data_IF_029856728079
#
_entry.id   IF_029856728079
#
_cell.length_a   1.000
_cell.length_b   1.000
_cell.length_c   1.000
_cell.angle_alpha   90.00
_cell.angle_beta   90.00
_cell.angle_gamma   90.00
#
_symmetry.space_group_name_H-M   'P 1'
#
loop_
_entity.id
_entity.type
_entity.pdbx_description
1 polymer ?
#
# COMPACT_ATOMS: atom_id res chain seq x y z
N UNK A 1 -9.50 -3.06 18.27
CA UNK A 1 -8.42 -3.57 18.96
C UNK A 1 -7.39 -1.98 19.01
N UNK A 2 -6.94 -1.91 20.63
CA UNK A 2 -6.15 -0.62 20.75
C UNK A 2 -5.21 -0.78 19.30
N UNK A 3 -4.71 -1.62 18.98
CA UNK A 3 -3.30 -1.58 18.30
C UNK A 3 -3.78 -1.05 16.94
N UNK A 4 -5.17 -1.74 16.27
CA UNK A 4 -5.75 -1.12 14.86
C UNK A 4 -5.38 0.34 14.39
N UNK A 5 -5.45 1.03 15.17
CA UNK A 5 -5.82 2.38 15.65
C UNK A 5 -3.90 2.82 14.67
N UNK A 6 -3.17 2.21 15.19
CA UNK A 6 -2.02 2.24 15.25
C UNK A 6 -1.22 2.08 13.82
N UNK A 7 -2.16 0.49 13.37
CA UNK A 7 -1.50 -0.20 12.27
C UNK A 7 -2.12 0.97 11.39
N UNK A 8 -3.52 1.04 11.31
CA UNK A 8 -4.16 2.06 9.94
C UNK A 8 -3.00 3.79 9.71
N UNK A 9 -2.62 4.10 10.82
CA UNK A 9 -1.66 5.59 10.77
C UNK A 9 -0.34 4.63 10.30
N UNK A 10 -0.27 3.67 10.40
CA UNK A 10 1.43 3.41 9.84
C UNK A 10 0.96 3.20 8.26
N UNK A 11 -0.22 2.40 8.04
CA UNK A 11 -0.88 2.71 6.33
C UNK A 11 -0.26 3.50 5.62
N UNK A 12 -1.20 4.59 6.86
CA UNK A 12 -1.17 5.59 5.92
C UNK A 12 0.12 6.65 6.10
N UNK A 13 1.06 6.18 6.87
CA UNK A 13 2.36 7.22 6.63
C UNK A 13 3.17 6.08 5.20
N UNK A 14 2.94 5.10 5.29
CA UNK A 14 3.87 4.12 4.04
C UNK A 14 2.93 4.41 2.93
N UNK A 15 1.28 5.36 2.79
CA UNK A 15 1.03 5.52 1.28
C UNK A 15 1.77 7.16 0.73
N UNK A 16 1.93 8.01 2.31
CA UNK A 16 2.43 8.93 2.12
C UNK A 16 3.55 9.12 1.54
N UNK A 17 4.38 8.04 1.90
CA UNK A 17 6.04 7.88 1.16
C UNK A 17 5.94 7.60 0.10
N UNK A 18 4.87 6.58 -0.22
CA UNK A 18 4.87 6.06 -1.78
C UNK A 18 4.89 7.23 -2.51
N UNK A 19 3.57 8.07 -1.90
CA UNK A 19 3.03 9.64 -3.22
C UNK A 19 4.08 10.49 -3.16
N UNK A 20 5.01 10.23 -2.15
CA UNK A 20 6.39 11.66 -2.24
C UNK A 20 7.48 10.85 -2.77
N UNK A 21 7.78 9.68 -3.12
CA UNK A 21 8.66 8.64 -4.21
C UNK A 21 8.50 8.54 -5.26
N UNK A 22 7.14 9.01 -6.04
CA UNK A 22 6.43 9.66 -7.52
C UNK A 22 6.07 10.43 -7.52
N UNK A 23 6.29 11.46 -6.82
CA UNK A 23 5.70 12.67 -6.87
C UNK A 23 6.93 13.45 -8.27
N UNK A 24 6.08 13.89 -8.89
CA UNK A 24 6.20 14.51 -10.23
C UNK A 24 6.69 13.78 -11.49
N UNK A 25 6.56 12.28 -10.93
CA UNK A 25 6.79 11.36 -12.57
C UNK A 25 6.50 11.35 -12.94
N UNK A 26 6.00 10.21 -14.51
CA UNK A 26 5.18 9.65 -14.70
C UNK A 26 5.43 8.19 -14.96
N UNK A 27 4.74 6.96 -15.88
CA UNK A 27 4.51 5.85 -15.40
C UNK A 27 6.00 5.12 -16.47
N UNK A 28 6.26 6.09 -17.59
CA UNK A 28 7.26 5.34 -18.24
C UNK A 28 8.60 5.77 -17.14
N UNK A 29 8.83 7.09 -16.55
CA UNK A 29 10.16 7.14 -15.59
C UNK A 29 9.87 6.02 -14.67
N UNK A 30 8.76 6.04 -14.03
CA UNK A 30 8.52 5.02 -12.96
C UNK A 30 9.49 3.46 -13.43
N UNK A 31 8.75 2.94 -14.89
CA UNK A 31 9.52 1.81 -15.77
C UNK A 31 10.90 1.65 -15.74
N UNK A 32 11.78 2.93 -16.03
CA UNK A 32 12.96 2.88 -16.36
C UNK A 32 13.98 3.52 -14.98
N UNK A 33 13.10 3.48 -13.64
CA UNK A 33 14.02 3.91 -12.40
C UNK A 33 14.01 2.98 -11.45
N UNK A 34 14.65 1.52 -10.97
CA UNK A 34 15.03 0.81 -10.52
C UNK A 34 14.79 1.49 -8.72
N UNK A 35 15.39 2.34 -8.81
CA UNK A 35 15.59 3.08 -7.35
C UNK A 35 13.87 3.38 -6.77
N UNK A 36 13.52 3.85 -7.95
CA UNK A 36 11.65 4.09 -7.50
C UNK A 36 11.21 2.90 -6.99
N UNK A 37 11.30 2.07 -7.77
CA UNK A 37 10.39 1.02 -7.85
C UNK A 37 10.67 -0.21 -6.75
N UNK A 38 12.08 0.01 -6.18
CA UNK A 38 12.07 -0.73 -4.76
C UNK A 38 11.77 0.00 -3.95
N UNK A 39 11.73 0.90 -3.58
CA UNK A 39 11.36 2.24 -2.60
C UNK A 39 9.85 1.89 -3.07
N UNK A 40 9.05 1.73 -3.39
CA UNK A 40 7.25 1.51 -4.09
C UNK A 40 7.33 0.36 -3.32
N UNK A 41 8.04 -0.61 -3.59
CA UNK A 41 7.70 -2.41 -3.69
C UNK A 41 7.65 -2.34 -2.16
N UNK A 42 8.69 -2.18 -1.25
CA UNK A 42 9.14 -2.43 0.09
C UNK A 42 7.84 -1.59 0.67
N UNK A 43 7.74 -0.17 0.57
CA UNK A 43 5.94 0.17 0.98
C UNK A 43 5.01 0.01 1.09
N UNK A 44 4.90 -0.99 -0.48
CA UNK A 44 3.49 -1.80 -0.67
C UNK A 44 3.67 -3.11 0.10
N UNK A 45 4.77 -3.45 0.49
CA UNK A 45 5.10 -4.75 1.33
C UNK A 45 4.51 -4.49 2.67
N UNK A 46 4.92 -3.65 3.17
CA UNK A 46 4.60 -3.01 4.80
C UNK A 46 3.23 -2.93 4.53
N UNK A 47 2.44 -2.11 3.67
CA UNK A 47 1.29 -2.25 3.74
C UNK A 47 0.40 -3.58 3.56
N UNK A 48 0.72 -4.18 3.19
CA UNK A 48 0.03 -5.32 3.34
C UNK A 48 0.00 -6.14 4.01
N UNK A 49 1.75 -6.10 5.12
CA UNK A 49 1.99 -6.90 6.25
C UNK A 49 1.52 -5.90 7.54
N UNK A 50 0.93 -5.00 7.39
CA UNK A 50 0.09 -3.99 8.50
C UNK A 50 -1.53 -4.20 7.92
N UNK A 51 -1.76 -4.68 6.91
CA UNK A 51 -2.88 -4.96 6.89
C UNK A 51 -3.61 -6.49 7.66
N UNK A 52 -2.43 -7.33 7.27
CA UNK A 52 -2.95 -8.66 8.01
C UNK A 52 -3.26 -8.32 9.24
N UNK A 53 -2.37 -7.33 10.39
CA UNK A 53 -2.62 -6.82 11.47
C UNK A 53 -3.79 -6.77 12.16
N UNK A 54 -4.27 -6.06 11.27
CA UNK A 54 -5.63 -5.43 11.38
C UNK A 54 -6.77 -6.35 12.01
N UNK A 55 -7.49 -6.17 13.03
CA UNK A 55 -8.47 -7.22 14.21
C UNK A 55 -9.87 -7.03 12.47
N UNK A 56 -10.14 -8.29 12.90
CA UNK A 56 -11.34 -8.40 12.04
C UNK A 56 -12.29 -7.24 12.25
N UNK A 57 -12.38 -7.40 13.30
CA UNK A 57 -13.80 -6.19 13.57
C UNK A 57 -13.14 -4.95 12.78
N UNK A 58 -12.26 -4.49 12.94
CA UNK A 58 -11.87 -3.25 12.16
C UNK A 58 -11.77 -3.18 10.16
N UNK A 59 -11.65 -4.31 10.10
CA UNK A 59 -11.30 -4.60 8.64
C UNK A 59 -13.12 -5.08 8.18
N UNK A 60 -13.94 -5.27 9.34
CA UNK A 60 -15.60 -5.14 8.75
C UNK A 60 -16.31 -3.25 9.01
N UNK A 61 -15.48 -3.11 9.60
CA UNK A 61 -15.74 -1.29 9.90
C UNK A 61 -15.28 -0.45 8.81
N UNK A 62 -14.12 -1.25 7.93
CA UNK A 62 -13.59 -0.41 7.39
C UNK A 62 -13.73 -1.00 5.28
N UNK A 63 -14.55 -0.64 4.83
CA UNK A 63 -15.04 -1.15 3.56
C UNK A 63 -13.75 -1.00 2.29
N UNK A 64 -12.62 -1.50 2.65
CA UNK A 64 -11.69 -1.79 1.63
C UNK A 64 -11.56 -3.03 0.90
N UNK A 65 -10.68 -3.46 0.38
CA UNK A 65 -10.19 -5.06 0.04
C UNK A 65 -8.82 -5.24 0.38
N UNK A 66 -9.00 -5.86 1.87
CA UNK A 66 -7.93 -6.18 2.83
C UNK A 66 -7.39 -7.25 2.11
N UNK A 67 -8.44 -8.90 1.47
CA UNK A 67 -7.10 -9.23 1.21
C UNK A 67 -6.20 -9.43 0.18
N UNK A 68 -6.78 -8.38 -0.67
CA UNK A 68 -5.86 -7.79 -1.82
C UNK A 68 -4.63 -7.37 -1.57
N UNK A 69 -4.75 -6.18 -0.47
CA UNK A 69 -4.13 -5.35 0.21
C UNK A 69 -2.93 -6.53 0.77
N UNK A 70 -3.67 -6.96 1.54
CA UNK A 70 -2.56 -8.35 2.26
C UNK A 70 -1.65 -8.64 1.77
N UNK A 71 -2.50 -8.84 0.28
CA UNK A 71 -1.49 -9.87 -0.87
C UNK A 71 -0.29 -9.24 -1.25
N UNK A 72 -0.36 -7.63 -1.17
CA UNK A 72 1.18 -6.96 -1.61
C UNK A 72 2.08 -7.52 -1.02
N UNK A 73 2.09 -7.70 0.43
CA UNK A 73 3.23 -8.40 1.03
C UNK A 73 3.61 -9.55 0.52
N UNK A 74 3.09 -10.83 0.12
CA UNK A 74 3.47 -12.14 -0.19
C UNK A 74 3.93 -11.99 -1.68
N UNK A 75 3.29 -10.95 -2.57
CA UNK A 75 4.18 -11.13 -3.85
C UNK A 75 5.45 -10.22 -4.13
N UNK A 76 5.57 -8.96 -3.10
CA UNK A 76 6.68 -8.43 -2.49
C UNK A 76 7.93 -9.74 -2.00
N UNK A 77 7.69 -10.42 -1.61
CA UNK A 77 8.30 -11.53 -0.87
C UNK A 77 8.76 -12.61 -1.85
N UNK A 78 7.52 -13.46 -2.57
CA UNK A 78 7.95 -14.60 -3.16
C UNK A 78 7.84 -14.30 -4.70
N UNK A 79 7.19 -13.63 -5.00
CA UNK A 79 7.66 -13.37 -6.36
C UNK A 79 8.30 -11.79 -6.71
N UNK A 80 9.13 -11.62 -6.35
CA UNK A 80 9.79 -10.13 -6.62
C UNK A 80 10.03 -9.95 -8.25
N UNK A 81 10.94 -10.92 -8.35
CA UNK A 81 11.52 -10.79 -9.91
C UNK A 81 10.29 -11.21 -10.84
N UNK A 82 9.27 -11.48 -10.39
CA UNK A 82 8.10 -11.33 -11.53
C UNK A 82 6.89 -10.49 -10.88
N UNK A 83 7.20 -9.50 -10.30
CA UNK A 83 6.31 -8.24 -10.35
C UNK A 83 6.09 -7.69 -11.13
N UNK A 84 4.54 -7.22 -11.82
CA UNK A 84 4.67 -6.51 -13.24
C UNK A 84 4.46 -5.06 -12.81
N UNK A 85 5.56 -4.62 -13.22
CA UNK A 85 5.55 -3.06 -12.73
C UNK A 85 4.57 -1.95 -13.04
N UNK A 86 4.23 -2.48 -14.32
CA UNK A 86 2.79 -1.52 -14.83
C UNK A 86 1.61 -1.89 -14.03
N UNK A 87 1.50 -2.92 -13.21
CA UNK A 87 0.84 -3.35 -12.36
C UNK A 87 0.69 -2.13 -11.29
N UNK A 88 1.86 -3.02 -10.32
CA UNK A 88 2.14 -1.74 -9.23
C UNK A 88 2.27 -0.54 -9.65
N UNK A 89 2.40 0.72 -10.70
CA UNK A 89 2.22 1.49 -11.12
C UNK A 89 0.61 2.27 -11.12
N UNK A 90 -0.19 1.42 -11.85
CA UNK A 90 -1.23 1.32 -11.60
C UNK A 90 -1.97 1.03 -10.19
N UNK A 91 -1.90 0.48 -9.22
CA UNK A 91 -1.90 0.32 -7.92
C UNK A 91 -2.10 1.82 -7.40
N UNK A 92 -0.49 1.99 -7.26
CA UNK A 92 -0.40 2.83 -6.24
C UNK A 92 -0.91 4.38 -6.91
N UNK A 93 -1.10 4.39 -8.10
CA UNK A 93 -2.03 5.92 -8.76
C UNK A 93 -3.57 5.63 -8.64
N UNK A 94 -4.05 4.60 -8.78
CA UNK A 94 -5.38 4.06 -8.68
C UNK A 94 -6.03 3.80 -7.41
N UNK A 95 -5.04 2.97 -6.42
CA UNK A 95 -5.70 2.29 -5.41
C UNK A 95 -5.17 2.83 -4.39
N UNK A 96 -4.54 3.80 -4.19
CA UNK A 96 -3.71 4.05 -2.49
C UNK A 96 -4.64 5.44 -1.95
N UNK A 97 -5.10 6.06 -3.21
CA UNK A 97 -6.14 6.94 -2.42
C UNK A 97 -7.42 6.90 -2.00
N UNK A 98 -8.52 5.82 -2.52
CA UNK A 98 -9.30 5.40 -2.02
C UNK A 98 -9.24 4.78 -0.68
N UNK A 99 -8.18 4.26 -0.34
CA UNK A 99 -7.82 3.59 0.73
C UNK A 99 -7.18 4.26 2.02
N UNK A 100 -6.72 5.54 1.65
CA UNK A 100 -5.81 6.90 2.45
C UNK A 100 -7.20 7.53 3.08
N UNK A 101 -8.17 7.55 2.16
CA UNK A 101 -9.54 8.12 2.26
C UNK A 101 -10.59 7.12 3.45
N UNK A 102 -10.36 6.12 3.17
CA UNK A 102 -11.30 5.30 4.24
C UNK A 102 -10.28 5.10 5.06
N UNK A 103 -9.81 5.03 5.69
CA UNK A 103 -8.64 5.18 6.58
C UNK A 103 -8.94 5.92 7.57
N UNK A 104 -8.32 7.29 7.22
CA UNK A 104 -8.61 8.56 7.44
C UNK A 104 -9.97 8.91 8.12
N UNK A 105 -10.84 8.58 7.85
CA UNK A 105 -12.49 8.55 7.97
C UNK A 105 -12.52 7.58 9.02
N UNK A 106 -12.03 6.48 9.32
CA UNK A 106 -12.48 5.84 10.20
C UNK A 106 -11.54 6.44 11.64
N UNK A 107 -10.33 6.89 11.17
CA UNK A 107 -9.59 7.53 12.37
C UNK A 107 -9.72 8.75 13.22
N UNK A 108 -11.31 9.35 12.05
CA UNK A 108 -11.12 10.80 13.13
C UNK A 108 -12.20 10.03 14.23
#
# INVERSE_FOLDING_TARGET
MKNDRVYCEQILDSIGKIQRFVNGIDKDVFLNDQKTQSAVIMQLALIGELAKRVSEETKTAIAVPWKEIAGFRDRAIHDYYQIDLGIAWDTITLDLEPLADALQKYLK
#
